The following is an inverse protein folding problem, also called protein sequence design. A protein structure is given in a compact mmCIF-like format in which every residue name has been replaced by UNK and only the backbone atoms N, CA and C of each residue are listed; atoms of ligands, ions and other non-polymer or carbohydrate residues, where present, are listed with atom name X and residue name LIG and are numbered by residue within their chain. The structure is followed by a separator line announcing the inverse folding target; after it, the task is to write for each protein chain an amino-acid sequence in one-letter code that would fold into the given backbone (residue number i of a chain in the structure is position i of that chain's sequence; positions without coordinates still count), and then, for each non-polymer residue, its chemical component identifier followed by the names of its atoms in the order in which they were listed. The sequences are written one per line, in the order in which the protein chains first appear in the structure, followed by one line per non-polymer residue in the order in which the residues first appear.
data_IF_339990838425
#
_entry.id   IF_339990838425
#
_cell.length_a   1.000
_cell.length_b   1.000
_cell.length_c   1.000
_cell.angle_alpha   90.00
_cell.angle_beta   90.00
_cell.angle_gamma   90.00
#
_symmetry.space_group_name_H-M   'P 1'
#
loop_
_entity.id
_entity.type
_entity.pdbx_description
1 polymer ?
#
# COMPACT_ATOMS: atom_id res chain seq x y z
N UNK A 1 5.59 2.89 -21.74
CA UNK A 1 5.46 4.13 -20.60
C UNK A 1 4.59 4.33 -19.91
N UNK A 2 4.59 5.42 -19.14
CA UNK A 2 2.59 5.16 -17.82
C UNK A 2 1.96 4.77 -18.31
N UNK A 3 0.99 5.52 -19.83
CA UNK A 3 -0.51 5.28 -19.64
C UNK A 3 -0.09 3.52 -19.88
N UNK A 4 0.50 3.34 -20.92
CA UNK A 4 0.79 1.49 -21.46
C UNK A 4 1.24 0.73 -19.85
N UNK A 5 2.12 1.33 -18.96
CA UNK A 5 2.16 0.32 -17.70
C UNK A 5 0.56 0.17 -17.02
N UNK A 6 0.02 1.29 -16.98
CA UNK A 6 -1.67 1.67 -15.85
C UNK A 6 -2.42 0.37 -16.88
N UNK A 7 -2.47 0.70 -18.47
CA UNK A 7 -2.96 -0.18 -18.60
C UNK A 7 -2.99 -1.79 -18.45
N UNK A 8 -1.54 -2.05 -18.33
CA UNK A 8 -1.33 -3.25 -18.61
C UNK A 8 -1.72 -4.06 -16.65
N UNK A 9 -1.52 -3.18 -15.97
CA UNK A 9 -1.95 -3.44 -14.33
C UNK A 9 -2.60 -3.80 -14.31
N UNK A 10 -3.76 -2.71 -15.23
CA UNK A 10 -5.27 -3.05 -15.14
C UNK A 10 -5.44 -4.26 -15.68
N UNK A 11 -5.04 -4.95 -16.86
CA UNK A 11 -5.18 -5.60 -17.52
C UNK A 11 -4.83 -7.05 -16.54
N UNK A 12 -3.98 -7.16 -15.96
CA UNK A 12 -3.32 -8.26 -15.43
C UNK A 12 -4.36 -8.50 -13.92
N UNK A 13 -4.54 -7.31 -13.61
CA UNK A 13 -5.91 -7.37 -12.40
C UNK A 13 -7.80 -7.81 -12.89
N UNK A 14 -7.87 -7.58 -14.07
CA UNK A 14 -8.33 -8.35 -14.62
C UNK A 14 -8.54 -10.15 -15.26
N UNK A 15 -7.52 -10.56 -14.67
CA UNK A 15 -7.16 -11.91 -15.02
C UNK A 15 -6.92 -11.88 -16.55
N UNK A 16 -6.50 -10.87 -17.30
CA UNK A 16 -5.59 -10.67 -18.69
C UNK A 16 -7.07 -10.87 -19.31
N UNK A 17 -8.36 -10.72 -18.78
CA UNK A 17 -9.81 -10.62 -19.89
C UNK A 17 -10.02 -9.14 -19.87
N UNK A 18 -10.55 -9.21 -21.41
CA UNK A 18 -11.31 -7.76 -22.04
C UNK A 18 -12.72 -7.51 -21.82
N UNK A 19 -13.47 -7.67 -20.31
CA UNK A 19 -14.78 -8.07 -20.06
C UNK A 19 -15.26 -6.50 -20.20
N UNK A 20 -16.45 -6.12 -19.01
CA UNK A 20 -16.89 -4.99 -19.29
C UNK A 20 -16.70 -4.33 -18.08
N UNK A 21 -16.01 -5.29 -16.86
CA UNK A 21 -15.57 -4.60 -15.37
C UNK A 21 -13.97 -4.22 -16.18
N UNK A 22 -13.53 -4.94 -16.63
CA UNK A 22 -12.05 -4.08 -17.33
C UNK A 22 -12.30 -2.65 -17.83
N UNK A 23 -13.36 -2.67 -18.88
CA UNK A 23 -13.79 -1.37 -19.59
C UNK A 23 -14.32 -0.21 -18.48
N UNK A 24 -15.24 -0.77 -17.50
CA UNK A 24 -15.71 0.40 -16.69
C UNK A 24 -14.57 0.83 -15.68
N UNK A 25 -13.71 -0.73 -15.01
CA UNK A 25 -12.25 0.13 -14.43
C UNK A 25 -11.64 1.43 -14.85
N UNK A 26 -11.38 0.98 -16.64
CA UNK A 26 -10.38 1.85 -17.40
C UNK A 26 -10.69 3.17 -17.77
N UNK A 27 -12.80 3.37 -17.61
CA UNK A 27 -13.52 4.32 -17.79
C UNK A 27 -13.07 5.68 -16.45
N UNK A 28 -13.18 4.61 -15.38
CA UNK A 28 -13.49 5.34 -13.99
C UNK A 28 -11.79 5.57 -13.86
N UNK A 29 -10.72 5.03 -14.09
CA UNK A 29 -9.34 5.66 -13.73
C UNK A 29 -9.29 7.01 -15.17
N UNK A 30 -9.56 7.04 -16.04
CA UNK A 30 -9.50 8.11 -17.12
C UNK A 30 -10.91 9.14 -16.68
N UNK A 31 -11.81 9.16 -16.19
CA UNK A 31 -12.59 10.37 -15.39
C UNK A 31 -12.05 10.67 -14.26
N UNK A 32 -11.38 10.21 -13.03
CA UNK A 32 -11.02 10.35 -11.86
C UNK A 32 -9.48 11.31 -12.44
N UNK A 33 -8.77 10.96 -13.42
CA UNK A 33 -7.61 11.64 -13.71
C UNK A 33 -7.96 12.79 -14.68
N UNK A 34 -9.02 12.87 -15.09
CA UNK A 34 -9.74 14.19 -16.06
C UNK A 34 -9.98 15.32 -14.89
N UNK A 35 -11.09 14.56 -13.97
CA UNK A 35 -11.58 15.69 -13.05
C UNK A 35 -10.94 15.73 -11.92
N UNK A 36 -10.20 15.08 -11.23
CA UNK A 36 -8.73 15.27 -9.97
C UNK A 36 -7.75 15.87 -10.90
N UNK A 37 -7.14 17.10 -11.08
CA UNK A 37 -5.99 17.72 -10.86
C UNK A 37 -5.13 17.38 -9.99
N UNK A 38 -5.18 17.28 -8.85
CA UNK A 38 -4.30 16.79 -8.19
C UNK A 38 -3.80 15.19 -7.86
N UNK A 39 -4.57 14.88 -8.25
CA UNK A 39 -4.43 12.90 -8.13
C UNK A 39 -3.38 13.12 -10.15
N UNK A 40 -3.84 13.49 -11.33
CA UNK A 40 -2.93 13.68 -12.24
C UNK A 40 -1.76 14.13 -12.22
N UNK A 41 -1.64 15.62 -11.27
CA UNK A 41 -0.05 15.55 -10.91
C UNK A 41 0.77 14.84 -9.98
N UNK A 42 0.20 14.06 -8.90
CA UNK A 42 0.82 12.73 -8.26
C UNK A 42 0.80 11.96 -9.11
N UNK A 43 -0.05 11.13 -10.10
CA UNK A 43 0.86 10.40 -11.11
C UNK A 43 1.94 10.76 -11.93
N UNK A 44 1.97 11.57 -13.07
CA UNK A 44 2.78 12.13 -13.61
C UNK A 44 4.24 12.58 -12.87
N UNK A 45 4.09 13.13 -11.99
CA UNK A 45 5.45 13.54 -11.00
C UNK A 45 6.01 11.96 -10.40
N UNK A 46 5.34 11.29 -10.03
CA UNK A 46 5.52 9.75 -9.71
C UNK A 46 5.45 9.96 -7.93
N UNK A 47 4.82 10.73 -7.46
CA UNK A 47 4.54 10.09 -6.12
C UNK A 47 3.70 9.38 -6.21
N UNK A 48 2.47 9.14 -6.89
CA UNK A 48 1.76 7.66 -6.98
C UNK A 48 2.10 7.34 -8.22
N UNK A 49 2.56 5.92 -7.95
CA UNK A 49 3.41 4.98 -9.01
C UNK A 49 1.99 4.73 -9.85
N UNK A 50 2.69 4.23 -11.43
CA UNK A 50 1.77 3.51 -12.14
C UNK A 50 0.63 2.35 -11.66
N UNK A 51 1.33 1.68 -10.62
CA UNK A 51 1.02 0.14 -10.24
C UNK A 51 -0.19 0.43 -9.19
N UNK A 52 0.59 1.13 -8.25
CA UNK A 52 -0.26 1.93 -7.19
C UNK A 52 -1.70 2.45 -7.55
N UNK A 53 -1.54 3.66 -8.70
CA UNK A 53 -2.75 4.09 -9.43
C UNK A 53 -4.02 2.95 -9.77
N UNK A 54 -2.94 1.73 -10.79
CA UNK A 54 -4.00 0.95 -11.31
C UNK A 54 -4.61 -0.13 -10.11
N UNK A 55 -4.37 -0.20 -8.90
CA UNK A 55 -4.64 -0.80 -7.97
C UNK A 55 -5.88 0.19 -7.24
N UNK A 56 -6.23 1.34 -7.62
CA UNK A 56 -6.66 2.45 -6.76
C UNK A 56 -8.56 2.27 -6.93
N UNK A 57 -8.82 2.18 -5.57
CA UNK A 57 -10.64 2.12 -5.65
C UNK A 57 -11.04 3.39 -6.24
N UNK A 58 -12.10 3.90 -6.83
CA UNK A 58 -12.91 4.76 -7.11
C UNK A 58 -13.28 5.28 -6.47
N UNK A 59 -13.18 5.19 -4.99
CA UNK A 59 -13.32 6.27 -3.57
C UNK A 59 -11.68 6.75 -3.34
N UNK A 60 -10.93 5.76 -2.99
CA UNK A 60 -9.59 6.19 -3.02
C UNK A 60 -8.92 7.47 -3.96
N UNK A 61 -9.37 7.17 -5.58
CA UNK A 61 -9.05 7.89 -6.78
C UNK A 61 -10.01 9.19 -7.05
N UNK A 62 -10.93 9.29 -6.29
CA UNK A 62 -11.78 10.66 -5.42
C UNK A 62 -10.92 11.47 -4.57
N UNK A 63 -10.51 10.76 -3.11
CA UNK A 63 -9.91 11.29 -2.67
C UNK A 63 -8.10 11.37 -2.06
N UNK A 64 -7.43 11.31 -2.77
CA UNK A 64 -5.82 10.98 -3.48
C UNK A 64 -5.25 11.71 -2.42
N UNK A 65 -5.41 12.84 -1.12
CA UNK A 65 -4.55 12.87 -0.04
C UNK A 65 -5.07 11.92 1.05
N UNK A 66 -5.91 11.27 1.57
CA UNK A 66 -6.30 10.87 2.56
C UNK A 66 -5.47 9.03 2.22
N UNK A 67 -5.68 8.99 1.55
CA UNK A 67 -4.93 7.70 0.80
C UNK A 67 -3.43 7.82 0.63
N UNK A 68 -2.94 9.25 0.78
CA UNK A 68 -1.36 9.66 1.08
C UNK A 68 -0.72 9.77 2.65
N UNK A 69 -1.57 10.38 3.05
CA UNK A 69 -1.49 10.21 4.85
C UNK A 69 -1.82 9.02 5.31
N UNK A 70 -2.82 8.08 4.76
CA UNK A 70 -2.97 6.36 5.34
C UNK A 70 -1.13 6.07 4.73
N UNK A 71 -1.42 5.70 4.10
CA UNK A 71 0.41 5.12 3.34
C UNK A 71 1.61 6.13 4.33
N UNK A 72 1.53 7.18 4.48
CA UNK A 72 3.03 7.58 5.29
C UNK A 72 2.59 7.22 7.07
N UNK A 73 1.40 6.98 7.75
CA UNK A 73 0.87 6.41 8.92
C UNK A 73 1.53 4.99 8.78
N UNK A 74 1.11 4.54 7.57
CA UNK A 74 1.59 3.07 7.87
C UNK A 74 2.78 2.66 7.94
N UNK A 75 3.47 3.45 7.26
CA UNK A 75 5.05 3.43 7.08
C UNK A 75 5.95 3.48 8.41
N UNK A 76 4.97 4.69 9.03
CA UNK A 76 5.96 4.88 10.24
C UNK A 76 5.69 4.08 11.60
N UNK A 77 4.38 3.32 11.39
CA UNK A 77 3.60 2.79 12.16
C UNK A 77 4.69 1.28 11.79
N UNK A 78 5.15 0.63 10.76
CA UNK A 78 5.93 -0.45 10.52
C UNK A 78 7.38 -0.17 11.02
N UNK A 79 8.12 1.25 10.81
CA UNK A 79 8.76 1.51 11.51
C UNK A 79 9.12 1.65 12.93
N UNK A 80 8.36 1.78 13.64
CA UNK A 80 8.00 2.03 14.88
C UNK A 80 8.06 0.33 15.75
N UNK A 81 6.98 -0.36 14.91
CA UNK A 81 7.40 -1.44 15.87
C UNK A 81 8.61 -2.81 15.22
N UNK A 82 9.45 -2.15 14.74
CA UNK A 82 10.42 -2.84 14.14
C UNK A 82 11.59 -2.38 14.95
N UNK A 83 11.56 -1.14 16.01
CA UNK A 83 12.19 -0.61 16.81
C UNK A 83 12.08 -0.96 18.35
N UNK A 84 11.17 -1.85 18.43
CA UNK A 84 10.06 -1.92 19.64
C UNK A 84 10.62 -3.62 20.15
N UNK A 85 10.76 -4.41 18.38
CA UNK A 85 11.02 -5.84 19.26
C UNK A 85 12.51 -5.99 19.48
N UNK A 86 13.26 -5.10 19.52
CA UNK A 86 14.78 -5.19 20.16
C UNK A 86 15.15 -4.87 21.88
N UNK A 87 14.15 -4.91 22.39
CA UNK A 87 14.31 -4.34 23.73
C UNK A 87 13.42 -5.16 24.58
N UNK A 88 13.71 -6.76 24.83
CA UNK A 88 12.98 -7.19 26.25
C UNK A 88 13.94 -8.18 26.62
N UNK A 89 14.21 -7.75 28.06
CA UNK A 89 15.40 -8.58 28.70
C UNK A 89 14.23 -9.73 29.58
N UNK A 90 14.96 -10.60 28.46
CA UNK A 90 14.74 -12.32 28.65
C UNK A 90 14.74 -12.16 30.47
N UNK A 91 13.88 -12.33 30.85
CA UNK A 91 14.31 -13.20 32.57
C UNK A 91 14.38 -14.73 32.45
N UNK A 92 15.75 -14.54 32.87
CA UNK A 92 16.59 -15.79 33.05
C UNK A 92 15.79 -16.84 34.31
N UNK A 93 14.37 -16.94 34.64
CA UNK A 93 14.58 -18.16 35.57
C UNK A 93 15.55 -18.33 36.89
N UNK A 94 15.64 -17.61 37.84
CA UNK A 94 16.51 -17.90 38.64
C UNK A 94 16.48 -19.56 39.38
N UNK A 95 18.02 -20.10 39.17
CA UNK A 95 17.92 -21.49 39.31
C UNK A 95 17.42 -22.20 40.43
N UNK A 96 16.65 -23.62 40.11
CA UNK A 96 15.95 -23.73 41.71
C UNK A 96 17.32 -24.53 42.41
N UNK A 97 17.59 -24.15 43.81
CA UNK A 97 18.74 -24.40 44.41
C UNK A 97 18.35 -25.90 45.38
N UNK A 98 18.06 -26.52 44.52
CA UNK A 98 17.77 -28.18 45.41
C UNK A 98 18.80 -28.77 45.01
N UNK A 99 20.19 -29.37 45.14
CA UNK A 99 20.98 -29.91 45.54
C UNK A 99 22.34 -30.00 45.89
N UNK A 100 22.62 -29.57 47.19
CA UNK A 100 23.55 -30.73 47.33
C UNK A 100 23.71 -30.78 49.16
N UNK A 101 23.31 -32.30 48.99
CA UNK A 101 23.38 -32.56 50.52
C UNK A 101 24.96 -32.78 51.20
N UNK A 102 24.90 -33.02 51.96
CA UNK A 102 25.52 -34.27 53.04
C UNK A 102 24.56 -34.90 53.66
#
# INVERSE_FOLDING_TARGET
GVAETIEQQIYESHQNKVDEAYKESIRSHLFNLKENNILRQHVVSGVITPSQFAQMSVDDMAKPELRIEEEHIRRRSIIDSIFHDHIQPRHRNQDNPDEDRP
#
